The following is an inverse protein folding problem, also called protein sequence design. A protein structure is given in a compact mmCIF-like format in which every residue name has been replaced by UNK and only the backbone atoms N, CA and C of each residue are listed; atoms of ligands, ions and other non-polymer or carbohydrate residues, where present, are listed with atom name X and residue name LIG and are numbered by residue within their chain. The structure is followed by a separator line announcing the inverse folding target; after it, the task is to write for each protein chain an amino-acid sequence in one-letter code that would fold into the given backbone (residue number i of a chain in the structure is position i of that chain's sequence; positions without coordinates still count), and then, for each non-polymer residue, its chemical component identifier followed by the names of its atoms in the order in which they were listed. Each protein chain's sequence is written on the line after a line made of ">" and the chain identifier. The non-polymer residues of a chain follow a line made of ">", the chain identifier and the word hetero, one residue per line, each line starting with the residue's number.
data_IF_298348735538
#
_entry.id   IF_298348735538
#
_cell.length_a   1.000
_cell.length_b   1.000
_cell.length_c   1.000
_cell.angle_alpha   90.00
_cell.angle_beta   90.00
_cell.angle_gamma   90.00
#
_symmetry.space_group_name_H-M   'P 1'
#
loop_
_entity.id
_entity.type
_entity.pdbx_description
1 polymer ?
#
# COMPACT_ATOMS: atom_id res chain seq x y z
N UNK A 1 -13.33 -1.09 11.88
CA UNK A 1 -12.12 -0.16 12.53
C UNK A 1 -11.16 -0.10 11.26
N UNK A 2 -11.08 0.94 10.20
CA UNK A 2 -10.25 1.28 9.27
C UNK A 2 -8.36 1.71 9.32
N UNK A 3 -7.63 1.11 8.60
CA UNK A 3 -6.80 1.13 8.11
C UNK A 3 -5.96 2.52 8.26
N UNK A 4 -5.57 3.01 9.17
CA UNK A 4 -5.42 4.64 9.16
C UNK A 4 -4.83 5.36 8.27
N UNK A 5 -3.87 4.65 7.34
CA UNK A 5 -3.23 5.39 5.95
C UNK A 5 -3.65 5.54 4.57
N UNK A 6 -4.79 4.98 4.78
CA UNK A 6 -5.45 4.81 3.28
C UNK A 6 -6.91 6.28 3.30
N UNK A 7 -6.70 6.72 2.21
CA UNK A 7 -7.94 7.91 2.38
C UNK A 7 -7.27 9.18 3.19
N UNK A 8 -6.15 9.19 4.22
CA UNK A 8 -5.41 10.12 5.11
C UNK A 8 -4.80 11.20 4.28
N UNK A 9 -5.71 12.08 3.56
CA UNK A 9 -4.63 12.94 2.49
C UNK A 9 -3.45 13.72 2.69
N UNK A 10 -3.52 13.83 4.01
CA UNK A 10 -2.43 14.91 4.72
C UNK A 10 -1.18 14.11 4.33
N UNK A 11 -1.26 12.69 4.96
CA UNK A 11 -0.10 12.08 5.09
C UNK A 11 0.37 11.29 3.38
N UNK A 12 -0.82 10.77 2.48
CA UNK A 12 -0.82 10.91 1.44
C UNK A 12 0.28 11.70 0.70
N UNK A 13 -0.43 13.41 0.86
CA UNK A 13 0.49 14.71 0.42
C UNK A 13 2.02 14.40 0.70
N UNK A 14 2.06 14.45 2.15
CA UNK A 14 3.23 14.86 2.67
C UNK A 14 4.76 13.25 1.68
N UNK A 15 3.74 12.22 2.03
CA UNK A 15 5.08 10.60 1.05
C UNK A 15 4.95 11.04 -0.31
N UNK A 16 4.03 11.45 -0.86
CA UNK A 16 4.15 11.97 -2.71
C UNK A 16 5.28 13.05 -2.18
N UNK A 17 5.32 13.98 -1.72
CA UNK A 17 5.97 15.16 -1.69
C UNK A 17 7.41 14.58 -1.48
N UNK A 18 8.10 13.92 -0.53
CA UNK A 18 8.96 12.79 -0.21
C UNK A 18 9.55 12.70 -1.53
N UNK A 19 8.58 11.83 -2.31
CA UNK A 19 9.14 10.78 -2.83
C UNK A 19 9.16 11.74 -4.99
N UNK A 20 8.38 12.97 -4.50
CA UNK A 20 8.98 13.54 -6.08
C UNK A 20 9.93 14.41 -5.89
N UNK A 21 10.40 14.79 -4.79
CA UNK A 21 11.73 16.01 -4.42
C UNK A 21 12.54 14.82 -4.12
N UNK A 22 12.85 13.57 -4.46
CA UNK A 22 13.59 12.66 -4.62
C UNK A 22 14.25 11.83 -3.16
N UNK A 23 13.23 12.22 -2.47
CA UNK A 23 13.97 11.96 -0.67
C UNK A 23 13.32 10.03 -0.83
N UNK A 24 13.96 9.77 -0.04
CA UNK A 24 13.92 7.81 0.10
C UNK A 24 12.62 8.21 1.00
N UNK A 25 11.60 6.78 0.18
CA UNK A 25 10.63 7.28 0.93
C UNK A 25 10.11 5.60 0.98
N UNK A 26 9.71 4.67 1.69
CA UNK A 26 9.12 3.93 1.86
C UNK A 26 7.53 3.74 2.72
N UNK A 27 7.23 2.21 2.48
CA UNK A 27 5.78 1.78 3.28
C UNK A 27 6.04 0.66 3.72
N UNK A 28 5.64 -0.32 4.61
CA UNK A 28 5.75 -1.42 4.76
C UNK A 28 4.61 -2.05 5.16
N UNK A 29 4.17 -3.06 4.84
CA UNK A 29 2.92 -4.29 5.81
C UNK A 29 1.29 -3.11 5.46
N UNK A 30 0.98 -2.92 6.48
CA UNK A 30 -0.16 -2.38 6.50
C UNK A 30 -0.14 -0.56 5.69
N UNK A 31 0.94 -0.21 5.82
CA UNK A 31 1.30 1.23 5.61
C UNK A 31 0.95 1.71 3.98
N UNK A 32 1.32 0.31 3.63
CA UNK A 32 1.55 0.31 1.78
C UNK A 32 -0.23 0.59 1.48
N UNK A 33 -1.40 0.62 2.46
CA UNK A 33 -2.68 0.51 1.85
C UNK A 33 -3.02 2.22 1.70
N UNK A 34 -1.86 3.32 1.72
CA UNK A 34 -1.42 4.35 1.48
C UNK A 34 -1.45 4.67 -0.32
N UNK A 35 -1.31 3.58 -0.63
CA UNK A 35 -0.18 3.93 -2.23
C UNK A 35 -1.75 3.46 -3.15
N UNK A 36 -2.29 3.18 -2.14
CA UNK A 36 -3.67 2.94 -3.25
C UNK A 36 -4.49 3.88 -3.44
N UNK A 37 -4.49 5.24 -2.80
CA UNK A 37 -4.90 6.39 -3.52
C UNK A 37 -3.99 7.32 -3.77
N UNK A 38 -2.49 7.28 -3.25
CA UNK A 38 -1.91 8.33 -3.47
C UNK A 38 -1.17 8.41 -4.56
N UNK A 39 -1.68 10.01 -5.19
CA UNK A 39 -1.61 10.48 -6.25
C UNK A 39 0.01 11.57 -6.58
N UNK A 40 0.71 10.92 -7.58
CA UNK A 40 1.83 12.60 -8.10
C UNK A 40 0.74 13.80 -8.48
N UNK A 41 1.63 14.64 -8.45
CA UNK A 41 1.36 16.28 -9.20
C UNK A 41 0.54 16.27 -10.02
N UNK A 42 1.13 15.64 -10.93
CA UNK A 42 0.51 15.05 -12.24
C UNK A 42 -0.98 14.28 -12.26
N UNK A 43 -1.50 13.86 -10.96
CA UNK A 43 -2.97 13.40 -10.85
C UNK A 43 -2.81 11.91 -11.16
N UNK A 44 -2.13 11.40 -11.74
CA UNK A 44 -1.55 10.11 -11.65
C UNK A 44 -1.28 9.42 -10.68
N UNK A 45 -1.68 8.22 -10.13
CA UNK A 45 -1.40 7.24 -9.32
C UNK A 45 0.51 6.92 -8.90
N UNK A 46 0.66 6.96 -7.74
CA UNK A 46 2.14 7.01 -7.59
C UNK A 46 3.18 5.79 -8.12
N UNK A 47 1.88 4.80 -7.98
CA UNK A 47 2.24 3.21 -7.88
C UNK A 47 1.94 2.69 -9.49
N UNK A 48 1.73 3.89 -10.49
CA UNK A 48 1.60 3.63 -11.79
C UNK A 48 2.91 3.30 -12.50
N UNK A 49 3.15 2.37 -13.53
CA UNK A 49 3.84 1.54 -13.99
C UNK A 49 4.51 0.67 -13.46
N UNK A 50 4.96 0.84 -11.61
CA UNK A 50 5.29 0.05 -10.88
C UNK A 50 5.53 -1.20 -10.18
N UNK A 51 6.35 -2.04 -10.12
CA UNK A 51 6.31 -3.03 -9.19
C UNK A 51 6.18 -2.69 -7.83
N UNK A 52 5.21 -3.47 -7.06
CA UNK A 52 4.81 -2.98 -5.92
C UNK A 52 4.63 -4.10 -5.16
N UNK A 53 4.34 -4.31 -3.34
CA UNK A 53 3.62 -5.30 -2.57
C UNK A 53 3.45 -4.55 -1.35
N UNK A 54 2.96 -5.23 -0.59
CA UNK A 54 2.28 -4.85 0.96
C UNK A 54 1.76 -6.14 1.83
N UNK A 55 1.28 -6.04 2.37
CA UNK A 55 0.63 -7.18 3.40
C UNK A 55 -0.18 -8.29 2.12
N UNK A 56 0.10 -9.50 2.62
CA UNK A 56 -0.44 -10.24 1.81
C UNK A 56 -2.35 -11.00 2.29
N UNK A 57 -3.45 -11.12 1.35
CA UNK A 57 -4.19 -11.82 1.82
C UNK A 57 -4.13 -13.25 2.80
N UNK A 58 -3.33 -14.19 2.47
CA UNK A 58 -2.77 -14.90 2.81
C UNK A 58 -2.84 -14.87 4.75
N UNK A 59 -1.58 -13.72 4.83
CA UNK A 59 -1.15 -13.32 6.36
C UNK A 59 -2.27 -12.93 6.92
N UNK A 60 -3.56 -11.71 6.42
CA UNK A 60 -4.40 -11.22 6.68
C UNK A 60 -5.47 -12.71 7.02
N UNK A 61 -5.39 -13.63 6.27
CA UNK A 61 -6.50 -14.98 6.99
C UNK A 61 -5.99 -16.07 7.55
N UNK A 62 -4.52 -15.94 7.50
CA UNK A 62 -3.84 -16.21 9.11
C UNK A 62 -4.68 -15.67 10.24
N UNK A 63 -4.66 -14.53 10.39
CA UNK A 63 -4.39 -13.33 11.66
C UNK A 63 -5.96 -13.44 11.40
N UNK A 64 -6.63 -13.61 10.77
CA UNK A 64 -8.66 -13.80 11.06
C UNK A 64 -8.92 -15.19 11.58
N UNK A 65 -7.84 -16.46 11.22
CA UNK A 65 -8.40 -17.27 11.77
C UNK A 65 -7.72 -17.56 13.59
N UNK A 66 -6.87 -17.15 13.81
CA UNK A 66 -5.89 -17.06 15.03
C UNK A 66 -6.98 -16.45 16.09
N UNK A 67 -7.52 -15.34 15.52
CA UNK A 67 -8.52 -14.26 16.33
C UNK A 67 -9.91 -14.85 16.12
N UNK A 68 -10.46 -15.66 15.23
CA UNK A 68 -12.01 -16.08 14.98
C UNK A 68 -12.71 -14.83 14.36
N UNK A 69 -12.13 -14.22 14.10
CA UNK A 69 -13.46 -12.61 13.21
C UNK A 69 -12.10 -12.08 12.26
N UNK A 70 -12.96 -11.51 11.15
CA UNK A 70 -12.51 -10.25 10.59
C UNK A 70 -11.74 -9.04 11.02
N UNK A 71 -10.51 -8.88 11.25
CA UNK A 71 -9.72 -8.15 11.46
C UNK A 71 -9.64 -6.41 10.76
N UNK A 72 -9.80 -6.90 9.49
CA UNK A 72 -9.26 -5.75 8.10
C UNK A 72 -10.75 -5.23 7.75
N UNK A 73 -11.34 -4.29 7.34
CA UNK A 73 -12.13 -3.67 6.82
C UNK A 73 -12.07 -4.01 5.17
N UNK A 74 -10.84 -3.96 4.81
CA UNK A 74 -10.50 -4.64 3.19
C UNK A 74 -9.42 -5.14 3.15
N UNK A 75 -9.01 -5.93 2.57
CA UNK A 75 -7.59 -6.74 2.25
C UNK A 75 -6.67 -5.97 0.92
N UNK A 76 -5.85 -5.29 1.47
CA UNK A 76 -4.89 -4.48 0.56
C UNK A 76 -4.35 -5.08 -1.07
N UNK A 77 -3.80 -6.63 -0.72
CA UNK A 77 -3.74 -7.28 -2.21
C UNK A 77 -5.27 -7.66 -3.29
N UNK A 78 -6.35 -7.83 -2.35
CA UNK A 78 -7.27 -7.83 -3.17
C UNK A 78 -7.59 -6.49 -3.98
N UNK A 79 -7.56 -5.02 -3.07
CA UNK A 79 -7.77 -3.97 -3.74
C UNK A 79 -6.42 -3.43 -4.41
N UNK A 80 -4.98 -3.85 -4.33
CA UNK A 80 -4.38 -3.81 -5.08
C UNK A 80 -3.95 -4.28 -6.80
N UNK A 81 -5.18 -5.61 -6.62
CA UNK A 81 -5.78 -6.08 -8.11
C UNK A 81 -6.77 -5.29 -8.75
N UNK A 82 -7.27 -4.65 -8.22
CA UNK A 82 -8.36 -3.54 -9.09
C UNK A 82 -7.80 -2.59 -9.92
N UNK A 83 -6.56 -2.20 -9.20
CA UNK A 83 -5.72 -1.13 -9.77
C UNK A 83 -4.84 -1.56 -11.50
N UNK A 84 -5.49 -1.32 -12.27
CA UNK A 84 -4.94 -1.75 -13.86
C UNK A 84 -3.58 -0.39 -14.13
N UNK A 85 -2.76 -0.79 -14.80
CA UNK A 85 -1.65 -0.20 -14.85
C UNK A 85 -0.57 -0.49 -13.71
N UNK A 86 -0.67 -1.27 -12.71
CA UNK A 86 0.04 -1.41 -12.00
C UNK A 86 0.98 -3.08 -11.87
N UNK A 87 2.02 -3.39 -11.19
CA UNK A 87 2.59 -4.68 -11.06
C UNK A 87 2.30 -5.17 -9.49
N UNK A 88 1.64 -5.77 -8.98
CA UNK A 88 2.05 -5.73 -7.74
C UNK A 88 1.95 -7.60 -6.97
N UNK A 89 2.84 -7.97 -6.69
CA UNK A 89 3.89 -8.86 -6.28
C UNK A 89 3.82 -9.31 -4.67
N UNK A 90 2.71 -9.75 -4.06
CA UNK A 90 2.42 -10.35 -3.19
C UNK A 90 3.04 -11.64 -2.35
N UNK A 91 4.08 -11.41 -1.78
CA UNK A 91 4.62 -13.26 -1.26
C UNK A 91 4.84 -12.91 0.57
N UNK A 92 4.73 -14.19 0.70
CA UNK A 92 4.54 -14.42 2.49
C UNK A 92 5.83 -13.87 2.98
N UNK A 93 6.63 -12.51 3.11
CA UNK A 93 7.52 -11.62 3.84
C UNK A 93 6.84 -10.54 3.95
N UNK A 94 6.99 -9.82 5.19
CA UNK A 94 7.00 -8.40 5.46
C UNK A 94 8.36 -7.75 4.13
N UNK A 95 7.37 -7.24 3.15
CA UNK A 95 7.86 -6.27 2.12
C UNK A 95 7.87 -4.66 2.58
N UNK A 96 8.88 -4.05 2.10
CA UNK A 96 9.37 -2.57 2.22
C UNK A 96 9.45 -2.46 0.40
N UNK A 97 8.11 -1.46 0.41
CA UNK A 97 8.56 -0.75 -0.95
C UNK A 97 9.04 0.35 -0.85
N UNK A 98 10.22 0.57 -1.12
CA UNK A 98 11.96 1.84 -1.44
C UNK A 98 11.49 2.55 -2.96
N UNK A 99 10.74 3.91 -2.66
CA UNK A 99 11.31 4.61 -3.74
C UNK A 99 12.33 5.03 -3.64
N UNK A 100 13.18 5.71 -4.74
CA UNK A 100 14.39 6.30 -5.16
C UNK A 100 15.30 6.42 -4.06
N UNK A 101 16.59 5.60 -4.09
CA UNK A 101 17.83 6.51 -3.87
C UNK A 101 18.07 7.03 -4.75
#
# INVERSE_FOLDING_TARGET
>A
MGCTFRGNKDLEKLFVNFYETGKPSATVCHSTSLLLEAKKSNGELLIKDKTWTGFADAEEEFADQAVGMKIQAYRIETEAKKIAGTSSKFRHRLVLMLFKM
#
